data_IF_516282577832
#
_entry.id   IF_516282577832
#
_cell.length_a   1.000
_cell.length_b   1.000
_cell.length_c   1.000
_cell.angle_alpha   90.00
_cell.angle_beta   90.00
_cell.angle_gamma   90.00
#
_symmetry.space_group_name_H-M   'P 1'
#
loop_
_entity.id
_entity.type
_entity.pdbx_description
1 polymer ?
#
# COMPACT_ATOMS: atom_id res chain seq x y z
N UNK A 1 24.49 -37.92 -26.67
CA UNK A 1 24.98 -36.57 -25.97
C UNK A 1 24.17 -36.79 -25.10
N UNK A 2 24.68 -37.21 -24.01
CA UNK A 2 23.76 -37.00 -22.70
C UNK A 2 22.76 -36.12 -21.97
N UNK A 3 21.54 -35.94 -21.88
CA UNK A 3 20.80 -35.16 -21.12
C UNK A 3 20.80 -35.42 -19.96
N UNK A 4 21.82 -34.40 -19.12
CA UNK A 4 21.36 -34.78 -17.68
C UNK A 4 20.63 -33.92 -17.03
N UNK A 5 19.62 -34.37 -16.42
CA UNK A 5 18.22 -33.64 -15.61
C UNK A 5 19.16 -32.92 -14.27
N UNK A 6 19.66 -32.08 -13.89
CA UNK A 6 20.04 -31.29 -12.92
C UNK A 6 19.22 -31.24 -11.28
N UNK A 7 18.71 -32.29 -10.74
CA UNK A 7 18.05 -32.73 -9.76
C UNK A 7 18.87 -32.21 -8.79
N UNK A 8 19.02 -30.56 -8.01
CA UNK A 8 19.33 -30.63 -7.18
C UNK A 8 18.56 -30.49 -5.81
N UNK A 9 18.33 -31.84 -5.50
CA UNK A 9 17.84 -31.90 -3.91
C UNK A 9 18.54 -31.83 -2.78
N UNK A 10 18.22 -30.08 -2.30
CA UNK A 10 18.74 -30.15 -1.27
C UNK A 10 18.34 -30.32 0.24
N UNK A 11 19.33 -31.02 0.77
CA UNK A 11 18.85 -31.36 1.94
C UNK A 11 19.32 -29.97 2.99
N UNK A 12 18.37 -29.84 3.59
CA UNK A 12 18.49 -28.70 5.13
C UNK A 12 19.26 -29.43 6.31
N UNK A 13 20.28 -28.77 5.94
CA UNK A 13 21.60 -29.05 6.95
C UNK A 13 21.57 -28.04 7.95
N UNK A 14 21.31 -28.61 9.26
CA UNK A 14 21.45 -27.68 10.28
C UNK A 14 22.76 -27.53 10.59
N UNK A 15 23.58 -26.66 10.72
CA UNK A 15 25.20 -26.17 11.52
C UNK A 15 25.00 -25.27 12.48
N UNK A 16 25.16 -25.59 13.57
CA UNK A 16 25.14 -24.93 14.64
C UNK A 16 26.67 -23.65 14.68
N UNK A 17 26.30 -22.07 14.69
CA UNK A 17 27.95 -21.49 14.74
C UNK A 17 27.39 -20.36 15.99
N UNK A 18 27.57 -20.91 17.15
CA UNK A 18 27.86 -20.00 18.53
C UNK A 18 26.87 -19.51 19.27
N UNK A 19 27.34 -19.07 20.43
CA UNK A 19 25.60 -19.24 21.77
C UNK A 19 24.89 -18.88 21.26
N UNK A 20 23.62 -19.13 21.31
CA UNK A 20 22.50 -18.54 21.58
C UNK A 20 21.33 -17.63 20.65
N UNK A 21 22.05 -17.92 19.14
CA UNK A 21 20.88 -17.12 18.22
C UNK A 21 20.58 -18.82 17.36
N UNK A 22 19.33 -19.20 17.64
CA UNK A 22 18.81 -20.16 16.66
C UNK A 22 18.26 -19.39 15.86
N UNK A 23 19.02 -19.20 14.22
CA UNK A 23 18.47 -18.26 13.24
C UNK A 23 18.32 -19.18 12.29
N UNK A 24 17.55 -19.47 11.79
CA UNK A 24 17.17 -20.25 10.65
C UNK A 24 17.75 -19.99 9.19
N UNK A 25 18.37 -20.04 8.96
CA UNK A 25 19.86 -19.13 7.81
C UNK A 25 18.45 -20.08 6.35
N UNK A 26 17.55 -19.72 6.27
CA UNK A 26 16.97 -19.70 5.01
C UNK A 26 17.84 -19.11 3.86
N UNK A 27 17.76 -20.01 2.23
CA UNK A 27 17.99 -19.03 1.33
C UNK A 27 18.27 -17.97 0.86
N UNK A 28 19.17 -17.25 -0.15
CA UNK A 28 18.57 -15.91 -0.07
C UNK A 28 17.92 -15.80 -1.24
N UNK A 29 17.94 -17.30 -2.02
CA UNK A 29 17.15 -16.83 -3.50
C UNK A 29 15.69 -17.43 -3.52
N UNK A 30 15.28 -18.44 -2.66
CA UNK A 30 14.07 -18.92 -2.78
C UNK A 30 12.69 -17.84 -2.07
N UNK A 31 13.23 -17.05 -1.13
CA UNK A 31 11.82 -16.20 -0.72
C UNK A 31 11.76 -15.25 -1.50
N UNK A 32 12.56 -14.74 -2.41
CA UNK A 32 12.20 -13.94 -3.76
C UNK A 32 11.49 -13.93 -4.70
N UNK A 33 11.77 -15.52 -5.13
CA UNK A 33 10.75 -15.93 -6.38
C UNK A 33 9.77 -15.80 -6.04
N UNK A 34 9.24 -16.97 -5.05
CA UNK A 34 8.00 -16.93 -4.88
C UNK A 34 6.73 -16.15 -4.32
N UNK A 35 7.70 -14.60 -3.73
CA UNK A 35 6.84 -13.75 -3.56
C UNK A 35 6.94 -12.63 -5.20
N UNK A 36 7.57 -12.62 -5.50
CA UNK A 36 7.51 -12.13 -7.23
C UNK A 36 6.94 -12.54 -7.85
N UNK A 37 6.88 -14.41 -8.05
CA UNK A 37 5.40 -14.44 -8.84
C UNK A 37 4.13 -13.94 -8.04
N UNK A 38 4.00 -14.38 -6.96
CA UNK A 38 2.72 -13.54 -6.24
C UNK A 38 2.19 -12.17 -6.80
N UNK A 39 3.30 -11.24 -7.02
CA UNK A 39 3.07 -9.98 -6.53
C UNK A 39 3.25 -9.82 -8.70
N UNK A 40 4.10 -10.31 -9.49
CA UNK A 40 4.37 -10.52 -10.85
C UNK A 40 2.45 -10.79 -11.97
N UNK A 41 2.36 -12.17 -10.85
CA UNK A 41 1.14 -13.11 -11.31
C UNK A 41 -0.08 -12.59 -11.44
N UNK A 42 -0.66 -11.31 -10.87
CA UNK A 42 -1.68 -10.04 -10.68
C UNK A 42 -1.57 -9.02 -11.21
N UNK A 43 -0.21 -9.14 -11.73
CA UNK A 43 0.22 -7.16 -12.02
C UNK A 43 0.97 -6.62 -13.45
N UNK A 44 1.02 -8.28 -13.79
CA UNK A 44 1.66 -8.40 -15.20
C UNK A 44 2.61 -7.82 -15.77
N UNK A 45 3.75 -7.37 -14.97
CA UNK A 45 4.78 -6.46 -14.77
C UNK A 45 6.10 -7.14 -14.60
N UNK A 46 6.81 -7.45 -15.32
CA UNK A 46 8.66 -7.65 -14.89
C UNK A 46 9.05 -6.87 -13.68
N UNK A 47 8.55 -7.47 -12.20
CA UNK A 47 9.19 -6.69 -11.34
C UNK A 47 10.64 -7.05 -11.40
N UNK A 48 10.93 -8.45 -11.92
CA UNK A 48 12.30 -8.93 -11.60
C UNK A 48 13.16 -7.88 -12.96
N UNK A 49 12.92 -6.92 -13.97
CA UNK A 49 13.68 -6.52 -14.78
C UNK A 49 13.84 -4.93 -14.31
N UNK A 50 14.16 -4.74 -12.70
CA UNK A 50 14.20 -3.16 -12.00
C UNK A 50 16.00 -3.77 -12.04
N UNK A 51 16.62 -3.11 -12.42
CA UNK A 51 18.27 -2.87 -12.40
C UNK A 51 18.24 -1.63 -11.74
N UNK A 52 17.34 -1.18 -10.55
CA UNK A 52 17.57 -0.03 -9.64
C UNK A 52 18.14 1.22 -10.26
N UNK A 53 18.04 1.74 -11.49
CA UNK A 53 18.16 3.14 -11.55
C UNK A 53 17.49 4.61 -10.94
N UNK A 54 17.09 3.93 -9.59
CA UNK A 54 16.31 5.01 -8.57
C UNK A 54 15.95 6.34 -9.47
N UNK A 55 15.21 6.08 -10.63
CA UNK A 55 14.34 7.13 -11.42
C UNK A 55 13.10 7.71 -11.24
N UNK A 56 12.35 5.91 -10.87
CA UNK A 56 11.14 6.52 -9.72
C UNK A 56 11.06 7.03 -8.53
N UNK A 57 12.49 7.12 -7.82
CA UNK A 57 12.45 7.90 -6.73
C UNK A 57 12.90 9.11 -6.78
N UNK A 58 13.13 9.53 -7.65
CA UNK A 58 13.92 11.08 -8.43
C UNK A 58 12.59 11.28 -8.55
N UNK A 59 11.70 11.30 -9.66
CA UNK A 59 10.26 11.36 -10.32
C UNK A 59 9.55 11.51 -9.01
N UNK A 60 9.35 10.69 -7.98
CA UNK A 60 8.17 10.91 -6.73
C UNK A 60 8.03 11.80 -5.94
N UNK A 61 7.23 13.06 -6.21
CA UNK A 61 7.20 14.29 -5.37
C UNK A 61 7.12 14.38 -4.03
N UNK A 62 6.51 12.77 -3.17
CA UNK A 62 6.49 12.84 -1.88
C UNK A 62 7.54 11.83 -1.57
N UNK A 63 8.66 11.84 -2.38
CA UNK A 63 9.84 10.71 -1.88
C UNK A 63 10.75 11.49 -0.46
N UNK A 64 10.55 12.41 -0.31
CA UNK A 64 11.37 12.99 1.09
C UNK A 64 10.22 12.05 2.62
N UNK A 65 9.06 11.97 2.19
CA UNK A 65 8.42 11.89 3.01
C UNK A 65 7.88 10.32 3.20
N UNK A 66 8.51 9.31 2.66
CA UNK A 66 8.51 8.24 2.18
C UNK A 66 9.85 7.17 3.33
N UNK A 67 9.77 6.51 4.37
CA UNK A 67 10.61 5.66 4.77
C UNK A 67 11.65 4.60 3.99
N UNK A 68 10.68 4.40 2.84
CA UNK A 68 11.47 3.44 1.80
C UNK A 68 11.07 3.98 0.47
N UNK A 69 12.23 4.35 0.12
CA UNK A 69 12.06 5.06 -1.31
C UNK A 69 11.40 3.76 -2.45
N UNK A 70 10.63 4.64 -3.54
CA UNK A 70 10.24 3.63 -4.63
C UNK A 70 10.71 2.59 -5.35
N UNK A 71 12.44 3.11 -5.33
CA UNK A 71 13.21 1.86 -5.92
C UNK A 71 13.68 0.63 -5.05
N UNK A 72 13.65 0.99 -3.84
CA UNK A 72 14.19 0.53 -2.35
C UNK A 72 12.70 -0.57 -2.24
N UNK A 73 11.58 0.29 -2.39
CA UNK A 73 9.91 -0.99 -2.55
C UNK A 73 10.32 -2.18 -3.59
N UNK A 74 10.58 -1.87 -4.72
CA UNK A 74 10.94 -2.87 -5.64
C UNK A 74 11.70 -4.14 -5.35
N UNK A 75 13.70 -3.09 -4.70
CA UNK A 75 14.33 -3.99 -4.14
C UNK A 75 13.84 -5.35 -3.50
N UNK A 76 12.97 -4.32 -2.11
CA UNK A 76 12.59 -5.50 -1.05
C UNK A 76 11.66 -6.64 -1.19
N UNK A 77 10.47 -6.10 -2.51
CA UNK A 77 9.84 -7.18 -2.99
C UNK A 77 11.14 -8.19 -3.35
N UNK A 78 11.77 -7.84 -4.99
CA UNK A 78 12.68 -9.21 -5.14
C UNK A 78 13.41 -9.60 -3.86
N UNK A 79 13.53 -9.12 -2.43
CA UNK A 79 14.54 -9.96 -1.57
C UNK A 79 13.11 -10.59 -0.81
N UNK A 80 12.12 -10.41 -0.91
CA UNK A 80 10.69 -11.24 -0.63
C UNK A 80 10.79 -10.84 1.00
N UNK A 81 11.32 -9.18 1.09
CA UNK A 81 11.14 -8.98 2.84
C UNK A 81 9.97 -7.69 2.96
N UNK A 82 8.44 -9.56 2.64
CA UNK A 82 7.19 -8.96 3.36
C UNK A 82 7.27 -8.36 4.24
N UNK A 83 7.07 -8.41 5.26
CA UNK A 83 7.03 -7.84 6.51
C UNK A 83 7.34 -6.57 6.77
N UNK A 84 8.89 -6.32 6.05
CA UNK A 84 9.13 -4.75 5.99
C UNK A 84 8.45 -3.63 5.39
N UNK A 85 8.11 -4.64 4.05
CA UNK A 85 7.06 -3.77 3.50
C UNK A 85 6.01 -3.45 3.93
N UNK A 86 5.26 -4.37 4.36
CA UNK A 86 3.76 -4.45 5.31
C UNK A 86 3.73 -3.52 6.54
N UNK A 87 4.54 -3.20 7.25
CA UNK A 87 5.22 -2.45 7.91
C UNK A 87 5.30 -0.78 7.68
N UNK A 88 5.96 -0.45 6.39
CA UNK A 88 6.17 0.58 6.11
C UNK A 88 4.88 1.62 6.02
N UNK A 89 5.57 3.22 6.04
CA UNK A 89 4.69 3.93 5.89
C UNK A 89 5.00 4.34 4.24
N UNK A 90 5.60 4.24 3.85
CA UNK A 90 5.67 4.79 2.26
C UNK A 90 4.15 4.23 1.22
N UNK A 91 3.53 2.75 1.64
CA UNK A 91 2.37 2.07 1.04
C UNK A 91 1.54 3.09 1.35
N UNK A 92 1.66 3.84 2.34
CA UNK A 92 -0.03 4.51 2.69
C UNK A 92 0.46 6.12 2.30
N UNK A 93 1.74 6.86 2.32
CA UNK A 93 2.17 7.80 1.70
C UNK A 93 2.23 7.95 0.11
N UNK A 94 2.60 7.20 -0.58
CA UNK A 94 2.05 7.01 -2.19
C UNK A 94 0.64 7.19 -2.82
N UNK A 95 0.87 8.50 -3.28
CA UNK A 95 0.24 9.30 -4.05
C UNK A 95 -0.77 8.11 -5.05
N UNK A 96 -0.54 7.31 -5.78
CA UNK A 96 -0.76 6.26 -6.94
C UNK A 96 -1.30 7.27 -7.93
N UNK A 97 0.35 8.08 -8.29
CA UNK A 97 0.21 9.42 -9.47
C UNK A 97 1.00 8.79 -10.92
N UNK A 98 1.14 7.14 -10.66
CA UNK A 98 1.65 6.50 -12.33
C UNK A 98 3.09 7.46 -12.30
N UNK A 99 3.39 8.17 -11.99
CA UNK A 99 4.94 9.11 -12.45
C UNK A 99 5.95 7.87 -12.04
N UNK A 100 6.22 7.55 -11.11
CA UNK A 100 7.30 6.33 -11.31
C UNK A 100 7.09 5.30 -12.38
N UNK A 101 6.20 5.16 -12.86
CA UNK A 101 5.56 4.22 -13.90
C UNK A 101 5.96 4.30 -15.27
N UNK A 102 5.65 5.56 -15.51
CA UNK A 102 5.99 6.49 -16.96
C UNK A 102 7.26 6.86 -16.72
N UNK A 103 8.41 7.10 -16.23
CA UNK A 103 9.79 7.50 -16.39
C UNK A 103 10.33 6.19 -16.36
N UNK A 104 9.92 4.93 -15.89
CA UNK A 104 10.55 3.89 -16.08
C UNK A 104 11.24 3.33 -17.58
N UNK A 105 12.47 3.11 -17.66
CA UNK A 105 12.93 2.79 -18.87
C UNK A 105 12.96 1.27 -19.04
N UNK A 106 12.49 0.47 -17.88
CA UNK A 106 12.40 -0.76 -18.24
C UNK A 106 10.88 -1.58 -18.04
N UNK A 107 9.93 -0.25 -17.64
CA UNK A 107 8.45 -0.33 -18.14
C UNK A 107 8.00 -1.58 -16.94
N UNK A 108 8.65 -1.12 -15.54
CA UNK A 108 8.36 -1.67 -14.17
C UNK A 108 6.93 -1.06 -13.79
N UNK A 109 5.33 -1.55 -13.97
CA UNK A 109 4.68 -0.66 -13.32
C UNK A 109 4.51 -0.41 -11.28
N UNK A 110 5.67 0.34 -11.29
CA UNK A 110 6.19 0.37 -9.71
C UNK A 110 4.66 1.35 -9.41
N UNK A 111 3.76 1.88 -9.86
CA UNK A 111 2.50 2.61 -9.47
C UNK A 111 1.88 1.18 -8.66
N UNK A 112 1.52 0.19 -9.71
CA UNK A 112 0.71 -0.97 -9.50
C UNK A 112 1.23 -1.81 -8.57
N UNK A 113 2.58 -1.82 -8.51
CA UNK A 113 3.09 -2.84 -7.17
C UNK A 113 2.58 -1.90 -5.74
N UNK A 114 2.65 -0.47 -5.70
CA UNK A 114 2.50 -0.23 -5.01
C UNK A 114 1.09 0.03 -4.13
N UNK A 115 0.11 -0.28 -5.19
CA UNK A 115 -1.49 -0.19 -5.48
C UNK A 115 -1.64 -1.81 -4.54
N UNK A 116 -1.02 -3.23 -4.78
CA UNK A 116 -0.66 -4.33 -4.60
C UNK A 116 -0.67 -4.34 -3.76
N UNK A 117 0.53 -3.80 -2.70
CA UNK A 117 1.34 -3.71 -1.45
C UNK A 117 -0.09 -2.92 -0.87
N UNK A 118 -0.42 -2.39 -0.94
CA UNK A 118 -1.55 -1.30 -0.30
C UNK A 118 -2.70 -1.98 0.06
N UNK A 119 -3.15 -3.09 -0.28
CA UNK A 119 -4.26 -4.27 -0.42
C UNK A 119 -3.55 -5.07 0.26
N UNK A 120 -2.32 -5.76 0.49
CA UNK A 120 -2.07 -6.76 0.89
C UNK A 120 -1.94 -6.09 2.74
N UNK A 121 -1.34 -5.14 2.56
CA UNK A 121 -0.58 -4.23 3.81
C UNK A 121 -2.62 -4.60 4.81
N UNK A 122 -3.30 -4.29 3.78
CA UNK A 122 -4.70 -3.60 4.75
C UNK A 122 -5.15 -4.94 4.64
N UNK A 123 -5.13 -5.84 4.23
CA UNK A 123 -5.25 -7.58 4.94
C UNK A 123 -4.40 -8.39 5.86
N UNK A 124 -2.81 -7.91 5.89
CA UNK A 124 -1.97 -8.95 6.61
C UNK A 124 -2.08 -8.50 8.11
N UNK A 125 -3.17 -7.96 8.69
CA UNK A 125 -3.47 -7.44 9.82
C UNK A 125 -2.10 -6.86 10.86
N UNK A 126 -1.78 -6.34 9.78
CA UNK A 126 -0.03 -5.79 10.59
C UNK A 126 -0.41 -4.11 10.66
N UNK A 127 -0.75 -3.75 11.90
CA UNK A 127 -0.93 -2.15 12.43
C UNK A 127 0.63 -1.40 11.66
N UNK A 128 -0.63 -0.62 10.28
CA UNK A 128 0.39 0.38 9.83
C UNK A 128 1.22 1.67 10.88
N UNK A 129 1.91 1.68 10.10
CA UNK A 129 3.23 3.27 11.07
C UNK A 129 1.99 3.96 10.77
N UNK A 130 1.70 4.43 9.68
CA UNK A 130 0.61 5.49 9.16
C UNK A 130 -0.80 5.16 9.70
N UNK A 131 -1.18 5.10 10.89
CA UNK A 131 -2.89 4.67 11.56
C UNK A 131 -3.59 5.88 10.55
N UNK A 132 -3.48 6.81 10.83
CA UNK A 132 -5.29 7.89 10.66
C UNK A 132 -4.96 8.11 8.74
N UNK A 133 -4.07 7.69 8.24
CA UNK A 133 -3.53 7.56 6.18
C UNK A 133 -4.71 6.26 6.48
N UNK A 134 -4.17 5.13 7.01
CA UNK A 134 -4.56 4.03 6.73
C UNK A 134 -6.08 4.04 6.98
N UNK A 135 -6.77 4.57 8.12
CA UNK A 135 -8.16 5.14 8.12
C UNK A 135 -8.48 5.62 7.91
N UNK A 136 -8.01 6.75 6.98
CA UNK A 136 -8.28 7.37 5.81
C UNK A 136 -8.72 6.92 4.53
N UNK A 137 -8.06 5.56 4.29
CA UNK A 137 -8.02 5.04 3.12
C UNK A 137 -9.41 4.47 3.30
N UNK A 138 -9.74 3.65 4.37
CA UNK A 138 -10.53 2.55 4.58
C UNK A 138 -11.96 3.48 4.36
N UNK A 139 -11.78 4.56 5.21
CA UNK A 139 -12.89 5.13 5.28
C UNK A 139 -13.37 6.12 4.10
N UNK A 140 -12.51 6.46 3.17
CA UNK A 140 -12.45 6.56 1.61
C UNK A 140 -13.40 5.17 0.97
N UNK A 141 -12.39 4.77 1.07
CA UNK A 141 -13.39 3.25 0.36
C UNK A 141 -14.57 2.90 0.51
N UNK A 142 -15.42 2.50 1.75
CA UNK A 142 -16.11 2.31 2.33
C UNK A 142 -17.15 3.10 1.45
N UNK A 143 -17.29 4.47 1.63
CA UNK A 143 -18.03 5.69 1.15
C UNK A 143 -17.93 5.36 -0.45
N UNK A 144 -16.81 5.14 -1.48
CA UNK A 144 -17.03 5.02 -2.55
C UNK A 144 -17.68 3.78 -2.97
N UNK A 145 -17.80 2.57 -1.95
CA UNK A 145 -18.50 1.50 -2.18
C UNK A 145 -20.32 1.83 -1.73
N UNK A 146 -20.15 2.39 -0.80
CA UNK A 146 -21.57 2.63 -0.35
C UNK A 146 -22.56 3.92 -1.12
N UNK A 147 -21.81 5.06 -1.59
CA UNK A 147 -22.39 6.08 -2.75
C UNK A 147 -21.71 5.83 -3.84
N UNK A 148 -20.88 5.36 -4.00
CA UNK A 148 -20.38 5.80 -5.78
C UNK A 148 -19.31 6.81 -6.15
N UNK A 149 -19.72 7.45 -5.21
CA UNK A 149 -19.01 9.21 -5.34
C UNK A 149 -18.72 9.23 -3.67
N UNK A 150 -17.61 10.27 -3.19
CA UNK A 150 -17.13 10.79 -2.27
C UNK A 150 -17.84 11.89 -1.81
N UNK A 151 -18.38 12.31 -0.93
CA UNK A 151 -18.94 13.48 -0.31
C UNK A 151 -17.55 13.83 0.43
N UNK A 152 -17.17 15.17 0.77
CA UNK A 152 -16.08 15.89 1.73
C UNK A 152 -16.03 15.78 3.01
N UNK A 153 -17.55 16.32 3.33
CA UNK A 153 -17.76 16.50 4.94
C UNK A 153 -18.40 15.36 5.09
N UNK A 154 -18.77 13.76 4.07
CA UNK A 154 -19.17 12.97 5.12
C UNK A 154 -18.26 12.23 5.11
N UNK A 155 -17.42 12.18 4.70
CA UNK A 155 -16.00 11.31 4.47
C UNK A 155 -15.08 12.20 5.69
N UNK A 156 -15.12 13.78 5.92
CA UNK A 156 -14.82 13.91 6.97
C UNK A 156 -15.19 13.41 8.45
N UNK A 157 -16.87 13.62 8.09
CA UNK A 157 -17.33 13.15 9.76
C UNK A 157 -17.46 11.73 9.73
N UNK A 158 -17.07 11.01 8.99
CA UNK A 158 -16.37 9.26 9.25
C UNK A 158 -15.80 9.42 9.92
N UNK A 159 -14.39 10.03 9.05
CA UNK A 159 -13.12 9.75 9.61
C UNK A 159 -13.08 9.96 10.85
N UNK A 160 -13.43 11.05 11.63
CA UNK A 160 -13.65 11.72 12.93
C UNK A 160 -13.80 11.15 13.66
N UNK A 161 -15.30 10.11 13.48
CA UNK A 161 -16.22 9.53 13.99
C UNK A 161 -15.03 8.21 14.66
N UNK A 162 -14.28 7.99 13.36
CA UNK A 162 -13.59 6.65 13.90
C UNK A 162 -12.74 6.86 15.23
N UNK A 163 -12.52 5.87 16.12
CA UNK A 163 -12.07 5.77 17.77
C UNK A 163 -10.60 6.30 17.65
N UNK A 164 -10.05 5.54 16.71
CA UNK A 164 -8.28 5.54 16.54
C UNK A 164 -7.97 7.45 16.27
N UNK A 165 -8.81 7.97 15.22
CA UNK A 165 -8.71 9.31 15.25
C UNK A 165 -9.33 10.30 15.83
N UNK A 166 -10.39 10.08 16.73
CA UNK A 166 -10.94 10.77 17.40
C UNK A 166 -10.30 10.96 18.91
N UNK A 167 -9.59 9.78 19.23
CA UNK A 167 -8.82 9.90 20.32
C UNK A 167 -7.59 10.69 20.16
N UNK A 168 -6.81 10.24 19.06
CA UNK A 168 -6.04 11.36 18.36
C UNK A 168 -6.07 12.73 18.67
N UNK A 169 -7.26 13.30 17.87
CA UNK A 169 -7.43 14.67 17.48
C UNK A 169 -7.89 15.33 18.98
N UNK A 170 -8.74 14.64 20.16
CA UNK A 170 -8.71 15.14 21.22
C UNK A 170 -8.02 15.15 22.26
N UNK A 171 -6.80 14.44 22.06
CA UNK A 171 -5.25 14.80 22.41
C UNK A 171 -4.53 15.72 21.99
N UNK A 172 -4.61 15.69 20.90
CA UNK A 172 -3.63 16.68 20.14
C UNK A 172 -4.27 18.27 20.42
N UNK A 173 -5.74 18.13 20.54
CA UNK A 173 -6.15 19.63 20.20
C UNK A 173 -6.76 19.97 18.93
N UNK A 174 -6.35 18.94 17.58
CA UNK A 174 -7.07 19.74 16.60
C UNK A 174 -8.30 19.47 16.07
N UNK A 175 -8.99 18.89 17.33
CA UNK A 175 -10.37 18.69 17.16
C UNK A 175 -11.20 20.39 17.13
N UNK A 176 -10.14 21.38 17.47
CA UNK A 176 -10.74 23.04 17.31
C UNK A 176 -10.96 23.27 16.16
N UNK A 177 -9.59 23.36 15.24
CA UNK A 177 -9.58 23.68 14.04
C UNK A 177 -10.80 22.95 13.34
N UNK A 178 -10.65 21.88 12.99
CA UNK A 178 -12.00 21.09 12.32
C UNK A 178 -13.35 21.98 12.52
N UNK A 179 -13.49 22.05 13.78
CA UNK A 179 -14.46 22.88 14.66
C UNK A 179 -14.84 24.14 13.47
N UNK A 180 -13.96 25.10 13.83
CA UNK A 180 -13.49 26.21 12.92
C UNK A 180 -13.64 26.64 12.06
N UNK A 181 -13.27 25.25 10.67
CA UNK A 181 -13.25 24.95 9.49
C UNK A 181 -14.54 24.80 9.34
N UNK A 182 -15.30 23.89 9.55
CA UNK A 182 -17.08 23.52 9.94
C UNK A 182 -17.57 24.98 10.27
N UNK A 183 -17.53 25.63 10.86
CA UNK A 183 -18.47 26.82 11.07
C UNK A 183 -18.04 27.60 10.21
N UNK A 184 -17.16 27.84 9.47
CA UNK A 184 -16.61 29.02 8.69
C UNK A 184 -16.82 28.39 7.01
N UNK A 185 -17.22 27.18 6.64
CA UNK A 185 -17.86 26.23 5.97
C UNK A 185 -19.50 26.94 5.34
N UNK A 186 -19.77 26.50 7.01
CA UNK A 186 -21.58 26.73 7.15
C UNK A 186 -22.24 27.84 6.89
N UNK A 187 -21.31 28.57 7.74
CA UNK A 187 -21.88 30.10 7.31
C UNK A 187 -21.33 30.53 5.89
N UNK A 188 -21.01 29.95 4.96
CA UNK A 188 -20.66 30.10 3.87
C UNK A 188 -21.67 29.37 2.65
N UNK A 189 -22.60 28.32 3.30
CA UNK A 189 -23.37 27.65 2.48
C UNK A 189 -22.71 26.16 1.32
N UNK A 190 -20.92 26.32 1.95
CA UNK A 190 -20.04 25.59 1.07
C UNK A 190 -20.27 23.87 1.65
N UNK A 191 -20.88 23.40 3.14
CA UNK A 191 -21.28 22.59 3.35
C UNK A 191 -22.42 21.50 3.31
N UNK A 192 -21.85 20.02 2.57
CA UNK A 192 -22.82 19.57 1.67
C UNK A 192 -22.72 18.11 2.46
N UNK A 193 -23.48 18.53 3.73
CA UNK A 193 -24.30 17.38 4.54
C UNK A 193 -24.08 15.69 4.44
N UNK A 194 -25.32 16.11 3.10
CA UNK A 194 -25.78 14.69 2.56
C UNK A 194 -24.94 13.96 1.22
N UNK A 195 -24.42 12.49 1.41
CA UNK A 195 -23.95 11.97 -0.01
C UNK A 195 -25.22 11.82 -0.75
N UNK A 196 -24.97 12.04 -2.35
CA UNK A 196 -25.52 12.05 -3.26
C UNK A 196 -25.05 10.22 -3.55
N UNK A 197 -25.79 9.08 -4.06
CA UNK A 197 -25.99 8.50 -4.84
C UNK A 197 -25.36 8.34 -6.56
N UNK A 198 -24.37 7.62 -6.51
CA UNK A 198 -23.90 7.50 -7.90
C UNK A 198 -25.02 6.70 -8.79
N UNK A 199 -25.79 6.93 -10.23
CA UNK A 199 -26.05 6.06 -10.71
C UNK A 199 -25.88 4.66 -11.24
N UNK A 200 -24.47 4.52 -11.20
CA UNK A 200 -23.19 3.54 -12.40
C UNK A 200 -23.15 3.05 -11.00
N UNK A 201 -23.65 2.45 -9.91
CA UNK A 201 -23.68 1.56 -8.75
C UNK A 201 -23.00 0.45 -8.75
N UNK A 202 -23.56 -0.16 -10.58
CA UNK A 202 -23.45 -2.21 -10.78
C UNK A 202 -22.13 -1.79 -10.93
N UNK A 203 -21.87 -0.95 -11.85
CA UNK A 203 -20.16 -0.72 -12.41
C UNK A 203 -19.09 -0.91 -11.59
N UNK A 204 -19.29 0.08 -10.43
CA UNK A 204 -18.30 0.56 -9.21
C UNK A 204 -18.40 -0.55 -8.86
N UNK A 205 -19.45 -1.78 -7.91
CA UNK A 205 -19.67 -2.89 -7.67
C UNK A 205 -18.93 -4.08 -8.18
N UNK A 206 -18.88 -4.14 -9.54
CA UNK A 206 -17.95 -5.05 -10.39
C UNK A 206 -16.87 -4.93 -10.36
N UNK A 207 -16.04 -3.09 -10.61
CA UNK A 207 -14.72 -3.40 -10.99
C UNK A 207 -14.06 -3.54 -9.03
N UNK A 208 -14.77 -3.13 -8.02
CA UNK A 208 -14.18 -3.44 -6.77
C UNK A 208 -13.99 -4.87 -6.18
N UNK A 209 -14.87 -6.28 -7.36
CA UNK A 209 -14.92 -6.94 -7.07
C UNK A 209 -13.38 -7.55 -7.72
N UNK A 210 -13.34 -7.14 -8.84
CA UNK A 210 -12.22 -7.49 -9.90
C UNK A 210 -10.96 -7.45 -9.12
N UNK A 211 -10.60 -5.86 -8.37
CA UNK A 211 -9.60 -5.21 -7.75
C UNK A 211 -9.12 -6.23 -6.34
N UNK A 212 -10.06 -7.15 -6.40
CA UNK A 212 -9.95 -7.87 -4.78
C UNK A 212 -9.36 -7.43 -3.55
N UNK A 213 -10.49 -5.71 -3.52
CA UNK A 213 -10.75 -5.17 -2.19
C UNK A 213 -11.96 -5.78 -0.82
N UNK A 214 -11.54 -7.33 -0.78
CA UNK A 214 -12.81 -7.38 0.11
C UNK A 214 -11.68 -7.89 1.70
#
# INVERSE_FOLDING_TARGET
MREHPFQITLKSESQTVGPGISEERIPLFDRGEEYLHHLEGEAGTSISACYQCERCTNACPVSHFMDIKPHQVIRFAQLGWKEKLMSSSTIWVCLSCEMCSTYCPNEVAVAQLMIRLRSEASRSGIRPQERILSAFHRTFLNELKRFGRVNETWLMASLNLRPEVAMEKIRTGSWKHDLEAAVTLWRRGRLKLLPHRCRDMEEIRKISRIQGEQ
#
